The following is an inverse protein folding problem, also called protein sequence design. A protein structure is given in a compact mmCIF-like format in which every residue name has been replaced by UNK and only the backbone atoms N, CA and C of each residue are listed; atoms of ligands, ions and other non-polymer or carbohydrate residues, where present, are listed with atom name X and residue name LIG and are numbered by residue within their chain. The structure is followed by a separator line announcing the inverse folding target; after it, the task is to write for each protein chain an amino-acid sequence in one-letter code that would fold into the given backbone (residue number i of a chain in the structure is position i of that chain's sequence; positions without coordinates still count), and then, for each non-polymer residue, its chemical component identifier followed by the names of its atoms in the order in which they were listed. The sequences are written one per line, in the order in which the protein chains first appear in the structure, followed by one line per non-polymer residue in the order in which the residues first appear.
data_IF_105331786387
#
_entry.id   IF_105331786387
#
_cell.length_a   1.000
_cell.length_b   1.000
_cell.length_c   1.000
_cell.angle_alpha   90.00
_cell.angle_beta   90.00
_cell.angle_gamma   90.00
#
_symmetry.space_group_name_H-M   'P 1'
#
loop_
_entity.id
_entity.type
_entity.pdbx_description
1 polymer ?
#
# COMPACT_ATOMS: atom_id res chain seq x y z
N UNK A 1 -7.58 -1.33 14.27
CA UNK A 1 -6.41 -2.35 14.50
C UNK A 1 -5.52 -0.88 14.74
N UNK A 2 -5.24 -0.52 13.13
CA UNK A 2 -3.43 0.01 13.20
C UNK A 2 -3.85 1.73 14.40
N UNK A 3 -4.57 2.24 14.17
CA UNK A 3 -5.03 3.11 15.14
C UNK A 3 -4.43 2.51 16.92
N UNK A 4 -4.51 1.44 17.39
CA UNK A 4 -4.60 0.74 18.49
C UNK A 4 -2.97 0.39 18.55
N UNK A 5 -2.97 -0.11 17.42
CA UNK A 5 -1.10 -0.40 17.53
C UNK A 5 -0.19 0.68 17.14
N UNK A 6 -0.48 1.52 15.99
CA UNK A 6 0.21 2.93 15.91
C UNK A 6 0.03 3.49 17.66
N UNK A 7 -0.77 3.90 18.43
CA UNK A 7 -1.00 4.66 19.64
C UNK A 7 -0.42 3.29 20.73
N UNK A 8 -0.26 2.44 20.71
CA UNK A 8 1.31 1.70 21.33
C UNK A 8 2.45 1.85 21.78
N UNK A 9 2.61 2.39 20.26
CA UNK A 9 4.66 2.47 20.11
C UNK A 9 4.73 4.27 19.99
N UNK A 10 3.93 5.00 20.15
CA UNK A 10 3.98 6.30 19.94
C UNK A 10 4.37 7.16 20.97
N UNK A 11 5.92 7.72 20.45
CA UNK A 11 5.89 8.31 19.56
C UNK A 11 6.80 7.61 18.19
N UNK A 12 7.72 6.78 18.60
CA UNK A 12 8.29 5.62 18.08
C UNK A 12 7.59 5.43 16.11
N UNK A 13 7.83 5.74 15.45
CA UNK A 13 7.31 5.22 13.81
C UNK A 13 7.72 4.17 14.01
N UNK A 14 6.16 3.54 13.34
CA UNK A 14 5.67 2.23 12.84
C UNK A 14 4.98 2.77 11.43
N UNK A 15 6.11 1.25 10.51
CA UNK A 15 5.64 1.08 9.30
C UNK A 15 4.52 0.19 8.96
N UNK A 16 3.34 0.76 8.46
CA UNK A 16 2.49 -0.03 8.17
C UNK A 16 2.27 -0.96 6.18
N UNK A 17 2.49 -2.29 6.49
CA UNK A 17 2.74 -2.56 4.55
C UNK A 17 0.93 -2.46 4.22
N UNK A 18 0.73 -2.12 3.19
CA UNK A 18 -0.29 -1.55 2.80
C UNK A 18 -0.98 -3.39 2.41
N UNK A 19 -1.77 -3.77 2.02
CA UNK A 19 -2.75 -4.94 1.65
C UNK A 19 -2.08 -6.11 0.78
N UNK A 20 -1.36 -6.77 1.11
CA UNK A 20 -0.58 -7.07 0.22
C UNK A 20 -0.96 -8.80 -0.15
N UNK A 21 -2.53 -9.10 -0.19
CA UNK A 21 -3.45 -10.17 -0.12
C UNK A 21 -2.99 -10.52 -1.66
N UNK A 22 -3.08 -11.96 -2.32
CA UNK A 22 -3.10 -12.54 -3.45
C UNK A 22 -4.84 -12.35 -3.53
N UNK A 23 -5.12 -12.39 -4.89
CA UNK A 23 -6.16 -13.28 -5.84
C UNK A 23 -6.63 -14.60 -4.60
N UNK A 24 -6.22 -15.73 -4.85
CA UNK A 24 -6.67 -16.75 -3.87
C UNK A 24 -6.93 -16.62 -2.35
N UNK A 25 -6.12 -15.87 -2.14
CA UNK A 25 -6.51 -15.04 -0.31
C UNK A 25 -7.84 -14.23 -0.42
N UNK A 26 -7.98 -13.29 -1.27
CA UNK A 26 -9.31 -12.41 -1.13
C UNK A 26 -10.33 -13.58 -1.63
N UNK A 27 -9.90 -14.14 -2.88
CA UNK A 27 -11.02 -15.30 -2.56
C UNK A 27 -11.75 -16.25 -1.78
N UNK A 28 -11.36 -16.70 -0.64
CA UNK A 28 -11.11 -16.92 0.63
C UNK A 28 -11.89 -16.35 1.28
N UNK A 29 -12.52 -14.96 1.57
CA UNK A 29 -13.12 -14.11 2.39
C UNK A 29 -14.28 -14.19 1.96
N UNK A 30 -15.36 -14.12 3.16
CA UNK A 30 -16.64 -14.21 2.62
C UNK A 30 -16.93 -13.49 1.55
N UNK A 31 -17.62 -14.05 0.73
CA UNK A 31 -18.08 -13.18 -0.72
C UNK A 31 -17.10 -12.92 -1.44
N UNK A 32 -15.82 -13.68 -1.66
CA UNK A 32 -14.43 -13.18 -2.72
C UNK A 32 -14.60 -14.02 -3.58
N UNK A 33 -15.34 -15.15 -4.03
CA UNK A 33 -15.43 -16.09 -4.97
C UNK A 33 -15.64 -15.73 -6.28
N UNK A 34 -16.13 -14.06 -6.44
CA UNK A 34 -17.26 -13.93 -7.41
C UNK A 34 -16.46 -12.64 -7.82
N UNK A 35 -15.17 -12.34 -6.90
CA UNK A 35 -14.41 -10.82 -7.20
C UNK A 35 -13.21 -11.41 -8.05
N UNK A 36 -12.89 -12.16 -7.67
CA UNK A 36 -11.02 -12.92 -7.88
C UNK A 36 -10.88 -13.65 -9.23
N UNK A 37 -10.35 -13.62 -9.95
CA UNK A 37 -10.50 -14.54 -11.37
C UNK A 37 -9.45 -15.78 -10.30
N UNK A 38 -9.10 -16.90 -11.38
CA UNK A 38 -8.82 -17.83 -10.95
C UNK A 38 -7.02 -17.38 -11.40
N UNK A 39 -6.21 -17.55 -11.11
CA UNK A 39 -4.76 -17.25 -11.71
C UNK A 39 -4.20 -18.68 -11.07
N UNK A 40 -3.39 -18.96 -12.60
CA UNK A 40 -2.65 -20.23 -12.21
C UNK A 40 -0.60 -20.18 -11.20
N UNK A 41 -0.61 -19.04 -11.26
CA UNK A 41 0.29 -18.68 -10.06
C UNK A 41 -0.03 -17.13 -9.63
N UNK A 42 -0.61 -17.76 -8.54
CA UNK A 42 -1.32 -16.29 -7.64
C UNK A 42 -0.01 -15.34 -6.85
N UNK A 43 1.08 -16.05 -7.18
CA UNK A 43 2.05 -15.53 -5.96
C UNK A 43 3.09 -14.43 -7.12
N UNK A 44 2.81 -14.66 -8.67
CA UNK A 44 3.43 -13.60 -9.44
C UNK A 44 1.77 -12.61 -9.97
N UNK A 45 0.41 -12.62 -10.07
CA UNK A 45 -0.96 -12.19 -10.67
C UNK A 45 -1.26 -10.94 -9.81
N UNK A 46 -2.21 -10.79 -9.77
CA UNK A 46 -2.83 -9.35 -9.26
C UNK A 46 -2.89 -9.28 -7.86
N UNK A 47 -1.93 -8.26 -7.41
CA UNK A 47 -1.36 -7.94 -6.07
C UNK A 47 -1.09 -6.88 -5.75
N UNK A 48 -0.79 -6.55 -4.65
CA UNK A 48 0.44 -5.13 -4.51
C UNK A 48 -0.02 -4.10 -5.41
N UNK A 49 0.93 -3.10 -5.84
CA UNK A 49 0.95 -2.31 -6.27
C UNK A 49 0.11 -2.20 -7.86
N UNK A 50 -0.43 -3.08 -8.21
CA UNK A 50 -0.92 -3.32 -9.75
C UNK A 50 -2.55 -3.48 -9.78
N UNK A 51 -2.57 -4.28 -8.20
CA UNK A 51 -3.86 -4.60 -7.88
C UNK A 51 -4.52 -3.47 -7.39
N UNK A 52 -3.48 -2.18 -6.65
CA UNK A 52 -4.13 -0.84 -5.87
C UNK A 52 -5.21 0.28 -7.01
N UNK A 53 -4.33 -0.06 -8.36
CA UNK A 53 -4.07 0.66 -10.08
C UNK A 53 -5.34 -0.18 -10.65
N UNK A 54 -5.86 -1.27 -10.08
CA UNK A 54 -6.84 -1.71 -11.30
C UNK A 54 -7.78 -1.33 -11.00
N UNK A 55 -8.86 -0.68 -12.53
CA UNK A 55 -10.43 -0.17 -11.97
C UNK A 55 -11.30 -1.34 -11.25
N UNK A 56 -11.06 -2.34 -11.45
CA UNK A 56 -12.01 -2.83 -10.15
C UNK A 56 -11.86 -3.19 -8.67
N UNK A 57 -10.48 -2.30 -8.54
CA UNK A 57 -10.18 -3.04 -7.30
C UNK A 57 -9.64 -1.01 -6.56
N UNK A 58 -9.97 -0.39 -7.32
CA UNK A 58 -9.49 1.32 -6.59
C UNK A 58 -10.24 1.64 -5.67
N UNK A 59 -11.31 1.64 -5.80
CA UNK A 59 -12.52 1.78 -4.68
C UNK A 59 -12.25 0.56 -3.21
N UNK A 60 -11.75 -0.53 -3.48
CA UNK A 60 -11.21 -1.40 -1.88
C UNK A 60 -10.08 -0.62 -1.70
N UNK A 61 -9.26 0.28 -2.66
CA UNK A 61 -7.98 0.54 -2.22
C UNK A 61 -8.23 1.96 -1.13
N UNK A 62 -9.01 2.56 -2.02
CA UNK A 62 -9.72 3.58 -1.19
C UNK A 62 -9.87 4.00 -0.04
N UNK A 63 -10.81 2.87 0.42
CA UNK A 63 -11.04 2.26 1.97
C UNK A 63 -10.12 1.85 2.71
N UNK A 64 -8.95 1.54 2.59
CA UNK A 64 -8.02 1.91 3.08
C UNK A 64 -6.98 2.57 3.41
N UNK A 65 -7.19 3.65 2.07
CA UNK A 65 -6.45 4.86 2.17
C UNK A 65 -7.49 6.06 3.24
N UNK A 66 -8.95 5.51 3.30
CA UNK A 66 -9.48 6.30 4.30
C UNK A 66 -9.40 6.23 5.69
N UNK A 67 -9.08 4.75 5.90
CA UNK A 67 -8.36 4.37 7.19
C UNK A 67 -7.21 4.84 7.46
N UNK A 68 -6.43 5.18 6.80
CA UNK A 68 -5.03 5.35 7.28
C UNK A 68 -4.75 6.81 7.45
N UNK A 69 -5.39 7.50 6.35
CA UNK A 69 -5.96 8.89 6.68
C UNK A 69 -6.74 9.27 8.32
N UNK A 70 -7.46 8.56 8.36
CA UNK A 70 -8.44 8.73 9.81
C UNK A 70 -7.36 8.26 11.10
N UNK A 71 -6.44 7.37 10.72
CA UNK A 71 -5.47 7.69 11.60
C UNK A 71 -4.63 8.25 11.78
N UNK A 72 -4.16 9.01 10.90
CA UNK A 72 -3.30 10.11 11.20
C UNK A 72 -3.73 11.62 11.08
N UNK A 73 -4.74 11.81 10.52
CA UNK A 73 -5.30 12.93 10.77
C UNK A 73 -6.55 13.06 11.69
N UNK A 74 -7.00 12.33 11.70
CA UNK A 74 -8.10 12.75 13.19
C UNK A 74 -7.87 12.02 14.69
N UNK A 75 -6.79 10.64 14.44
CA UNK A 75 -6.60 10.54 16.09
C UNK A 75 -5.26 10.86 16.08
N UNK A 76 -4.59 11.56 15.09
CA UNK A 76 -3.23 12.39 15.09
C UNK A 76 -2.03 11.46 15.78
N UNK A 77 -2.27 10.21 14.98
CA UNK A 77 -0.84 9.31 15.19
C UNK A 77 0.16 9.68 14.08
N UNK A 78 0.72 10.54 13.68
CA UNK A 78 1.84 10.99 12.74
C UNK A 78 3.00 9.99 12.71
N UNK A 79 3.10 9.37 13.86
CA UNK A 79 4.47 8.21 13.18
C UNK A 79 3.99 7.27 12.84
N UNK A 80 2.70 7.11 12.16
CA UNK A 80 2.27 5.85 11.17
C UNK A 80 2.77 6.35 9.62
N UNK A 81 3.53 5.19 8.99
CA UNK A 81 4.42 5.70 7.89
C UNK A 81 3.75 3.95 6.92
N UNK A 82 4.16 4.69 5.43
CA UNK A 82 3.07 3.20 4.80
C UNK A 82 4.79 2.55 4.22
N UNK A 83 4.09 1.45 3.54
CA UNK A 83 4.98 0.67 2.70
C UNK A 83 4.19 0.15 1.74
N UNK A 84 4.80 0.23 0.60
CA UNK A 84 4.21 -0.14 -0.74
C UNK A 84 4.62 -1.71 -0.87
N UNK A 85 3.67 -3.03 -0.87
CA UNK A 85 4.07 -4.44 -1.56
C UNK A 85 4.38 -4.58 -2.87
N UNK A 86 5.12 -5.40 -3.42
CA UNK A 86 5.05 -6.02 -4.91
C UNK A 86 4.54 -4.65 -5.87
N UNK A 87 5.32 -3.57 -6.07
CA UNK A 87 5.87 -2.62 -6.74
C UNK A 87 6.61 -3.27 -7.69
N UNK A 88 6.25 -3.31 -9.28
CA UNK A 88 7.36 -3.77 -10.32
C UNK A 88 7.87 -2.63 -11.04
N UNK A 89 7.48 -1.72 -10.97
CA UNK A 89 8.02 -0.31 -11.74
C UNK A 89 7.74 0.73 -10.93
N UNK A 90 8.89 1.62 -11.02
CA UNK A 90 8.81 2.54 -10.64
C UNK A 90 7.45 3.63 -11.00
N UNK A 91 7.20 2.86 -11.86
CA UNK A 91 5.50 3.93 -12.91
C UNK A 91 4.10 3.02 -11.86
N UNK A 92 4.70 2.20 -11.56
CA UNK A 92 3.45 1.91 -10.81
C UNK A 92 3.72 2.48 -9.23
N UNK A 93 4.80 2.43 -9.07
CA UNK A 93 5.06 3.32 -7.84
C UNK A 93 4.34 4.47 -7.33
N UNK A 94 4.59 5.37 -8.90
CA UNK A 94 4.16 6.58 -9.22
C UNK A 94 2.26 6.50 -8.76
N UNK A 95 2.34 5.98 -9.95
CA UNK A 95 0.41 5.97 -9.45
C UNK A 95 0.29 5.69 -8.01
N UNK A 96 1.06 4.48 -7.32
CA UNK A 96 0.07 4.44 -6.31
C UNK A 96 0.09 5.91 -4.80
N UNK A 97 1.50 6.41 -5.21
CA UNK A 97 1.91 8.05 -4.78
C UNK A 97 0.58 8.59 -4.91
N UNK A 98 0.48 8.42 -6.30
CA UNK A 98 -0.37 9.69 -6.83
C UNK A 98 -2.47 9.20 -5.93
N UNK A 99 -2.37 8.03 -6.14
CA UNK A 99 -3.47 7.47 -5.42
C UNK A 99 -3.43 7.72 -4.05
N UNK A 100 -2.30 7.32 -2.99
CA UNK A 100 -2.66 7.99 -1.62
C UNK A 100 -2.65 9.84 -1.93
N UNK A 101 -1.81 10.31 -2.28
CA UNK A 101 -2.21 11.77 -2.74
C UNK A 101 -4.18 12.41 -2.57
N UNK A 102 -4.66 11.60 -3.49
CA UNK A 102 -5.89 11.65 -3.54
C UNK A 102 -6.68 11.62 -2.66
N UNK A 103 -6.11 10.78 -2.02
CA UNK A 103 -6.90 10.26 -0.63
C UNK A 103 -6.46 10.69 0.79
N UNK A 104 -5.93 12.21 0.51
CA UNK A 104 -5.09 12.57 1.81
C UNK A 104 -4.23 11.70 2.49
N UNK A 105 -3.46 11.11 1.80
CA UNK A 105 -2.05 10.51 2.52
C UNK A 105 -1.17 11.28 1.42
N UNK A 106 -0.54 12.24 1.54
CA UNK A 106 0.01 13.10 1.20
C UNK A 106 2.15 13.03 1.24
N UNK A 107 2.67 11.99 0.77
CA UNK A 107 4.16 12.15 0.70
C UNK A 107 4.57 13.54 0.88
N UNK A 108 5.21 13.33 1.93
CA UNK A 108 6.42 14.76 2.71
C UNK A 108 5.05 15.70 3.74
N UNK A 109 4.08 15.32 2.99
CA UNK A 109 3.17 16.17 4.80
C UNK A 109 2.57 15.45 5.60
N UNK A 110 2.93 16.16 6.95
CA UNK A 110 2.88 16.29 8.45
C UNK A 110 3.97 14.89 8.52
N UNK A 111 5.37 14.93 7.94
CA UNK A 111 6.07 14.03 7.79
C UNK A 111 5.72 12.78 7.52
N UNK A 112 4.57 12.08 6.55
CA UNK A 112 4.71 10.92 5.87
C UNK A 112 5.39 10.79 4.83
N UNK A 113 6.32 9.22 5.24
CA UNK A 113 6.73 8.96 3.98
C UNK A 113 6.12 7.67 4.15
N UNK A 114 6.54 7.15 2.75
CA UNK A 114 6.07 5.95 2.14
C UNK A 114 7.35 5.08 1.41
N UNK A 115 7.44 4.19 1.76
CA UNK A 115 8.61 3.08 1.23
C UNK A 115 7.83 2.09 0.47
N UNK A 116 9.17 1.64 -0.44
CA UNK A 116 9.19 0.22 -1.28
C UNK A 116 9.49 -0.81 -0.71
N UNK A 117 8.51 -1.98 -0.51
CA UNK A 117 9.03 -3.00 -0.06
C UNK A 117 9.77 -3.81 -1.28
N UNK A 118 11.32 -3.66 -1.29
CA UNK A 118 12.17 -4.14 -2.26
C UNK A 118 12.31 -6.00 -2.02
N UNK A 119 11.26 -6.36 -2.92
CA UNK A 119 10.83 -7.67 -2.59
C UNK A 119 11.03 -8.67 -4.19
N UNK A 120 11.43 -7.17 -5.23
CA UNK A 120 11.07 -7.76 -6.64
C UNK A 120 12.54 -7.72 -7.18
N UNK A 121 13.40 -8.84 -8.54
CA UNK A 121 14.55 -8.45 -8.68
C UNK A 121 14.54 -6.78 -9.07
N UNK A 122 13.48 -6.43 -10.20
CA UNK A 122 13.42 -4.60 -10.66
C UNK A 122 13.39 -3.80 -9.98
N UNK A 123 13.44 -4.04 -8.66
CA UNK A 123 13.11 -2.91 -7.33
C UNK A 123 14.78 -3.14 -7.04
N UNK A 124 15.95 -3.97 -7.18
CA UNK A 124 17.30 -3.36 -6.91
C UNK A 124 17.89 -3.27 -8.30
N UNK A 125 17.43 -3.46 -9.84
CA UNK A 125 18.37 -3.54 -10.44
C UNK A 125 17.84 -2.02 -11.34
N UNK A 126 16.21 -1.80 -11.04
CA UNK A 126 16.36 0.01 -10.86
C UNK A 126 16.23 0.70 -9.86
N UNK A 127 17.04 0.33 -8.58
CA UNK A 127 17.24 1.02 -7.33
C UNK A 127 17.24 2.16 -7.02
N UNK A 128 17.85 3.11 -8.25
CA UNK A 128 17.94 4.54 -8.00
C UNK A 128 16.51 5.48 -8.60
N UNK A 129 15.71 4.83 -9.17
CA UNK A 129 14.41 4.94 -10.03
C UNK A 129 13.38 4.99 -8.97
N UNK A 130 13.55 3.84 -8.11
CA UNK A 130 12.72 3.69 -7.04
C UNK A 130 12.81 4.89 -6.15
N UNK A 131 13.87 4.96 -5.59
CA UNK A 131 14.43 6.01 -4.93
C UNK A 131 14.29 7.29 -5.45
N UNK A 132 13.37 7.91 -6.30
CA UNK A 132 12.85 8.94 -6.63
C UNK A 132 11.38 8.99 -6.19
N UNK A 133 10.80 7.90 -6.04
CA UNK A 133 9.50 7.44 -5.85
C UNK A 133 9.00 7.38 -4.32
N UNK A 134 9.72 6.62 -4.01
CA UNK A 134 9.74 6.36 -2.52
C UNK A 134 10.98 7.04 -1.29
N UNK A 135 10.48 7.35 -0.51
CA UNK A 135 11.34 7.23 1.14
C UNK A 135 12.55 6.65 1.61
N UNK A 136 12.10 5.96 1.10
CA UNK A 136 13.28 3.93 1.08
C UNK A 136 12.61 3.14 1.24
#
# INVERSE_FOLDING_TARGET
GIGSIAAAFYPNPIIVRLGDFKSNEYCRLIGGEGFEPHEENPMIGLRGASRYLHPDFEDAFKLECEALAHVRNEMKLDNVHLMVPFCRTPEEGKGVIDTLAKNGLKQGEDELKVWCMCELPSNVLAIDEFAQVFDG
#
